data_IF_631822239544
#
_entry.id   IF_631822239544
#
_cell.length_a   1.000
_cell.length_b   1.000
_cell.length_c   1.000
_cell.angle_alpha   90.00
_cell.angle_beta   90.00
_cell.angle_gamma   90.00
#
_symmetry.space_group_name_H-M   'P 1'
#
loop_
_entity.id
_entity.type
_entity.pdbx_description
1 polymer ?
#
# COMPACT_ATOMS: atom_id res chain seq x y z
N UNK A 1 -4.44 -10.77 -4.56
CA UNK A 1 -4.02 -11.52 -5.07
C UNK A 1 -4.40 -12.68 -4.59
N UNK A 2 -4.94 -13.59 -4.18
CA UNK A 2 -6.21 -14.59 -3.48
C UNK A 2 -6.98 -14.56 -4.31
N UNK A 3 -7.48 -13.34 -4.56
CA UNK A 3 -9.05 -13.41 -5.02
C UNK A 3 -9.16 -13.63 -6.03
N UNK A 4 -8.24 -12.50 -6.79
CA UNK A 4 -7.86 -12.62 -8.37
C UNK A 4 -7.74 -14.68 -8.58
N UNK A 5 -6.64 -15.19 -7.83
CA UNK A 5 -6.33 -16.36 -8.47
C UNK A 5 -7.32 -17.49 -7.98
N UNK A 6 -8.13 -17.26 -7.12
CA UNK A 6 -8.86 -18.64 -5.94
C UNK A 6 -8.51 -19.08 -5.25
N UNK A 7 -7.32 -19.14 -5.45
CA UNK A 7 -5.99 -20.24 -4.66
C UNK A 7 -5.02 -19.52 -3.64
N UNK A 8 -4.72 -20.19 -3.06
CA UNK A 8 -3.59 -19.28 -2.03
C UNK A 8 -2.18 -19.25 -3.23
N UNK A 9 -1.57 -18.33 -2.81
CA UNK A 9 -0.29 -18.02 -3.73
C UNK A 9 0.68 -19.12 -3.70
N UNK A 10 1.33 -19.64 -4.52
CA UNK A 10 2.87 -20.35 -4.34
C UNK A 10 3.93 -19.55 -4.24
N UNK A 11 4.82 -20.07 -4.24
CA UNK A 11 6.56 -19.37 -4.10
C UNK A 11 6.74 -18.55 -5.45
N UNK A 12 5.94 -19.41 -6.57
CA UNK A 12 6.25 -18.45 -8.32
C UNK A 12 5.37 -17.61 -8.08
N UNK A 13 4.40 -17.42 -7.54
CA UNK A 13 3.03 -16.33 -7.78
C UNK A 13 3.90 -14.94 -6.88
N UNK A 14 4.75 -15.08 -5.57
CA UNK A 14 5.53 -14.23 -4.80
C UNK A 14 6.72 -14.01 -5.54
N UNK A 15 7.01 -14.44 -6.30
CA UNK A 15 8.44 -13.83 -6.89
C UNK A 15 8.14 -14.05 -8.95
N UNK A 16 8.45 -14.87 -9.43
CA UNK A 16 8.56 -14.48 -11.23
C UNK A 16 7.10 -14.11 -11.52
N UNK A 17 5.84 -14.58 -11.28
CA UNK A 17 4.60 -14.22 -11.79
C UNK A 17 4.18 -12.80 -10.72
N UNK A 18 4.73 -12.10 -9.65
CA UNK A 18 4.63 -11.56 -8.99
C UNK A 18 3.68 -9.71 -9.46
N UNK A 19 2.56 -10.03 -9.71
CA UNK A 19 2.04 -8.45 -9.59
C UNK A 19 1.95 -7.59 -8.56
N UNK A 20 2.78 -6.65 -8.94
CA UNK A 20 2.86 -4.98 -7.98
C UNK A 20 1.48 -4.67 -7.44
N UNK A 21 1.12 -4.84 -5.95
CA UNK A 21 -0.49 -3.88 -6.25
C UNK A 21 -0.24 -2.77 -5.48
N UNK A 22 -1.15 -1.63 -5.61
CA UNK A 22 -1.16 -0.42 -4.91
C UNK A 22 -0.83 -0.61 -3.42
N UNK A 23 -0.14 0.02 -2.92
CA UNK A 23 0.46 0.59 -1.51
C UNK A 23 -0.24 1.19 -1.01
N UNK A 24 -0.45 1.41 0.58
CA UNK A 24 -0.80 2.75 1.57
C UNK A 24 -0.08 2.97 2.59
N UNK A 25 0.07 4.22 2.59
CA UNK A 25 1.07 4.20 3.62
C UNK A 25 0.47 5.11 5.01
N UNK A 26 0.90 4.57 6.18
CA UNK A 26 0.30 5.52 7.10
C UNK A 26 1.26 5.48 8.23
N UNK A 27 0.90 6.74 8.97
CA UNK A 27 2.02 7.56 9.82
C UNK A 27 1.52 7.06 10.91
N UNK A 28 2.55 5.73 11.78
CA UNK A 28 2.08 5.03 12.60
C UNK A 28 1.76 5.98 13.69
N UNK A 29 2.83 7.02 14.20
CA UNK A 29 1.97 7.69 15.62
C UNK A 29 0.92 8.59 14.90
N UNK A 30 0.36 8.96 14.04
CA UNK A 30 -0.75 9.63 14.01
C UNK A 30 -2.26 8.42 13.78
N UNK A 31 -1.93 7.38 12.97
CA UNK A 31 -3.04 6.35 12.59
C UNK A 31 -3.46 5.29 14.03
N UNK A 32 -2.35 5.57 15.14
CA UNK A 32 -2.75 4.77 16.74
C UNK A 32 -4.00 5.49 17.04
N UNK A 33 -4.11 6.86 17.03
CA UNK A 33 -5.18 7.78 17.55
C UNK A 33 -6.32 7.73 16.56
N UNK A 34 -6.20 7.01 15.72
CA UNK A 34 -7.81 6.67 15.59
C UNK A 34 -9.39 6.47 16.04
N UNK A 35 -10.05 7.05 15.99
CA UNK A 35 -11.14 7.01 17.11
C UNK A 35 -11.53 5.17 17.34
N UNK A 36 -11.51 4.24 16.19
CA UNK A 36 -11.73 2.86 15.95
C UNK A 36 -10.51 2.27 15.99
N UNK A 37 -9.34 2.96 16.65
CA UNK A 37 -8.26 2.14 16.75
C UNK A 37 -8.63 0.90 18.00
N UNK A 38 -7.71 -0.28 17.79
CA UNK A 38 -8.14 -1.47 19.02
C UNK A 38 -6.78 -2.14 18.92
N UNK A 39 -6.39 -2.35 20.21
CA UNK A 39 -5.30 -3.07 21.10
C UNK A 39 -5.90 -4.71 21.17
N UNK A 40 -5.64 -5.57 20.62
CA UNK A 40 -6.35 -7.32 20.57
C UNK A 40 -5.26 -7.84 21.08
N UNK A 41 -3.99 -7.49 21.76
CA UNK A 41 -2.90 -8.33 21.92
C UNK A 41 -2.22 -8.94 20.97
N UNK A 42 -2.70 -9.43 19.87
CA UNK A 42 -2.02 -10.11 18.76
C UNK A 42 -1.42 -9.46 18.00
N UNK A 43 -2.13 -8.51 17.07
CA UNK A 43 -1.92 -7.61 16.22
C UNK A 43 -1.45 -5.99 16.64
N UNK A 44 0.14 -5.60 16.86
CA UNK A 44 0.32 -4.11 17.20
C UNK A 44 -1.53 -3.22 16.99
N UNK A 45 -1.55 -2.99 16.04
CA UNK A 45 -2.71 -2.11 15.69
C UNK A 45 -3.89 -2.72 14.61
N UNK A 46 -4.76 -2.70 15.16
CA UNK A 46 -6.35 -2.58 14.03
C UNK A 46 -7.72 -1.75 14.20
N UNK A 47 -7.95 -1.38 13.35
CA UNK A 47 -9.23 -0.18 13.13
C UNK A 47 -10.32 -0.82 12.74
N UNK A 48 -11.26 -0.80 14.33
CA UNK A 48 -12.79 -1.63 13.77
C UNK A 48 -13.48 -0.60 12.56
N UNK A 49 -14.39 -1.49 12.04
CA UNK A 49 -14.97 -0.38 10.69
C UNK A 49 -14.44 -0.31 9.52
N UNK A 50 -14.11 1.66 9.03
CA UNK A 50 -13.05 1.79 7.86
C UNK A 50 -12.33 2.67 8.71
N UNK A 51 -11.39 2.77 6.86
CA UNK A 51 -10.12 4.02 7.06
C UNK A 51 -10.37 4.52 5.76
N UNK A 52 -10.91 6.04 6.34
CA UNK A 52 -10.93 7.16 5.34
C UNK A 52 -9.89 7.74 4.54
N UNK A 53 -9.53 7.52 3.84
CA UNK A 53 -8.29 7.81 3.05
C UNK A 53 -7.47 9.21 2.81
N UNK A 54 -8.28 10.06 2.78
CA UNK A 54 -8.26 11.63 2.60
C UNK A 54 -7.64 11.76 4.15
N UNK A 55 -7.93 11.03 5.13
CA UNK A 55 -7.99 11.65 6.47
C UNK A 55 -6.52 11.06 6.65
N UNK A 56 -6.14 9.84 6.78
CA UNK A 56 -5.61 8.95 7.51
C UNK A 56 -4.23 8.54 6.73
N UNK A 57 -4.64 8.34 5.37
CA UNK A 57 -3.29 7.96 4.50
C UNK A 57 -2.28 8.98 4.56
N UNK A 58 -0.97 8.47 4.24
CA UNK A 58 -0.04 9.52 4.10
C UNK A 58 0.71 9.71 3.02
N UNK A 59 0.89 8.59 2.54
CA UNK A 59 1.46 7.90 0.97
C UNK A 59 0.87 6.93 -0.13
N UNK A 60 0.07 7.24 -1.27
CA UNK A 60 -0.04 6.04 -1.75
C UNK A 60 0.68 5.84 -2.92
N UNK A 61 1.05 4.46 -3.07
CA UNK A 61 2.38 4.03 -4.54
C UNK A 61 1.38 3.26 -5.21
N UNK A 62 1.91 3.18 -6.36
CA UNK A 62 0.73 2.89 -7.87
C UNK A 62 1.61 2.29 -8.93
N UNK A 63 1.48 1.19 -8.88
CA UNK A 63 2.63 0.75 -10.27
C UNK A 63 2.04 1.49 -11.13
N UNK A 64 3.38 1.87 -12.13
CA UNK A 64 3.36 3.12 -13.40
C UNK A 64 2.41 2.16 -14.19
N UNK A 65 2.87 1.02 -14.15
CA UNK A 65 1.81 0.42 -15.47
C UNK A 65 0.09 0.35 -15.30
N UNK A 66 -0.24 0.62 -14.06
CA UNK A 66 -1.09 0.73 -13.59
C UNK A 66 -2.05 2.21 -13.73
N UNK A 67 -1.11 3.16 -14.19
CA UNK A 67 -0.90 4.84 -14.15
C UNK A 67 -2.43 5.30 -14.65
N UNK A 68 -2.74 5.19 -16.09
CA UNK A 68 -3.67 5.31 -16.70
C UNK A 68 -5.38 5.00 -16.01
N UNK A 69 -5.38 3.99 -15.50
CA UNK A 69 -6.45 3.35 -15.02
C UNK A 69 -6.66 4.46 -13.52
N UNK A 70 -5.57 4.62 -12.91
CA UNK A 70 -5.81 5.21 -11.18
C UNK A 70 -6.00 6.92 -11.56
N UNK A 71 -5.52 7.21 -12.89
CA UNK A 71 -5.40 8.87 -13.17
C UNK A 71 -7.06 8.99 -12.91
N UNK A 72 -7.59 8.38 -13.97
CA UNK A 72 -9.43 8.46 -13.83
C UNK A 72 -10.17 8.42 -12.88
N UNK A 73 -9.87 8.08 -11.72
CA UNK A 73 -10.65 7.42 -10.68
C UNK A 73 -10.05 8.39 -9.42
N UNK A 74 -9.15 8.26 -8.97
CA UNK A 74 -8.84 9.06 -8.09
C UNK A 74 -8.68 10.36 -7.60
N UNK A 75 -9.34 10.41 -6.70
CA UNK A 75 -10.31 11.78 -6.05
C UNK A 75 -9.15 12.82 -5.90
N UNK A 76 -9.49 13.83 -5.92
CA UNK A 76 -8.74 15.17 -6.58
C UNK A 76 -7.58 15.21 -4.75
N UNK A 77 -7.93 15.26 -3.78
CA UNK A 77 -7.45 15.48 -2.50
C UNK A 77 -6.27 14.58 -2.10
N UNK A 78 -6.20 12.98 -3.03
CA UNK A 78 -5.43 11.90 -2.66
C UNK A 78 -3.87 12.56 -3.63
N UNK A 79 -4.35 13.32 -4.92
CA UNK A 79 -3.08 13.54 -5.72
C UNK A 79 -2.01 14.09 -5.17
N UNK A 80 -2.05 14.57 -4.10
CA UNK A 80 -0.95 15.41 -3.31
C UNK A 80 0.07 14.14 -2.90
N UNK A 81 -1.05 12.57 -2.44
CA UNK A 81 -0.07 11.67 -1.83
C UNK A 81 -0.09 10.75 -2.78
N UNK A 82 0.33 10.72 -4.36
CA UNK A 82 0.04 9.74 -4.65
C UNK A 82 1.36 9.56 -5.42
N UNK A 83 2.01 8.77 -5.90
CA UNK A 83 2.94 8.64 -6.84
C UNK A 83 3.55 7.27 -7.80
N UNK A 84 3.64 7.16 -8.39
CA UNK A 84 3.66 6.09 -9.35
C UNK A 84 5.16 5.42 -9.85
N UNK A 85 5.48 4.29 -9.26
CA UNK A 85 7.07 3.63 -9.17
C UNK A 85 6.55 2.43 -10.49
N UNK A 86 8.08 2.67 -11.49
CA UNK A 86 7.84 1.75 -11.72
C UNK A 86 8.34 -0.01 -11.20
N UNK A 87 8.17 -0.59 -11.45
CA UNK A 87 8.24 -2.01 -11.09
C UNK A 87 9.11 -3.19 -11.44
N UNK A 88 10.29 -2.82 -11.54
CA UNK A 88 11.59 -3.35 -11.92
C UNK A 88 12.46 -4.55 -10.96
N UNK A 89 11.87 -4.84 -10.43
CA UNK A 89 11.78 -5.45 -9.03
C UNK A 89 11.78 -7.05 -9.51
N UNK A 90 12.40 -7.82 -8.93
CA UNK A 90 12.64 -9.20 -9.12
C UNK A 90 11.32 -9.81 -8.60
N UNK A 91 11.24 -9.56 -6.97
CA UNK A 91 9.96 -9.96 -6.29
C UNK A 91 9.39 -9.43 -5.06
N UNK A 92 8.54 -9.86 -4.91
CA UNK A 92 7.91 -8.91 -3.58
C UNK A 92 8.33 -8.43 -2.77
N UNK A 93 9.35 -8.97 -2.22
CA UNK A 93 10.37 -8.68 -1.17
C UNK A 93 10.80 -7.28 -1.76
N UNK A 94 11.99 -6.93 -2.86
CA UNK A 94 12.50 -6.22 -3.57
C UNK A 94 11.35 -4.92 -4.15
N UNK A 95 10.26 -5.28 -4.43
CA UNK A 95 8.82 -4.40 -4.62
C UNK A 95 9.05 -3.91 -2.87
N UNK A 96 8.60 -4.76 -2.46
CA UNK A 96 8.17 -4.08 -0.73
C UNK A 96 9.47 -3.05 -0.14
N UNK A 97 10.64 -3.42 -0.04
CA UNK A 97 11.78 -2.58 -0.19
C UNK A 97 12.32 -1.54 -0.92
N UNK A 98 11.45 -1.44 -1.74
CA UNK A 98 12.00 0.02 -2.82
C UNK A 98 11.09 0.72 -2.91
N UNK A 99 9.86 0.28 -2.27
CA UNK A 99 8.65 1.29 -1.91
C UNK A 99 8.92 1.71 -0.92
N UNK A 100 9.00 1.07 0.02
CA UNK A 100 9.51 0.95 2.07
C UNK A 100 10.59 2.40 1.87
N UNK A 101 11.43 1.90 1.30
CA UNK A 101 12.75 3.04 0.79
C UNK A 101 12.37 4.39 0.46
N UNK A 102 11.43 4.49 -0.74
CA UNK A 102 10.81 5.39 -1.00
C UNK A 102 10.31 6.64 -0.45
N UNK A 103 9.32 5.93 0.84
CA UNK A 103 8.40 6.28 1.65
C UNK A 103 9.33 7.53 2.47
N UNK A 104 10.15 6.43 3.04
CA UNK A 104 11.17 6.04 4.24
C UNK A 104 11.68 8.05 3.98
N UNK A 105 12.51 8.01 2.43
CA UNK A 105 13.61 9.18 1.67
C UNK A 105 12.86 10.33 1.47
N UNK A 106 11.43 10.15 1.97
CA UNK A 106 10.46 11.59 1.93
C UNK A 106 10.41 12.22 3.01
N UNK A 107 10.34 11.45 4.05
CA UNK A 107 10.08 12.07 5.55
C UNK A 107 11.42 12.82 6.40
N UNK A 108 12.48 12.80 5.27
CA UNK A 108 13.94 13.48 5.64
C UNK A 108 14.15 14.52 4.93
#
# INVERSE_FOLDING_TARGET
MERKMKRFPTEADLSVDFTPGVRFFFKYDKIVSHPNATIEGVLPLKIKEDVILSDWVDTIIIPSAERGVFEAIVPYELKSRLFYLENDCKDIWSWSEKVYEFVKNRER
#
